data_IF_286645091813
#
_entry.id   IF_286645091813
#
_cell.length_a   1.000
_cell.length_b   1.000
_cell.length_c   1.000
_cell.angle_alpha   90.00
_cell.angle_beta   90.00
_cell.angle_gamma   90.00
#
_symmetry.space_group_name_H-M   'P 1'
#
loop_
_entity.id
_entity.type
_entity.pdbx_description
1 polymer ?
#
# COMPACT_ATOMS: atom_id res chain seq x y z
N UNK A 1 -12.95 14.26 -11.82
CA UNK A 1 -12.04 14.71 -11.08
C UNK A 1 -12.10 16.36 -11.02
N UNK A 2 -11.41 16.28 -9.29
CA UNK A 2 -11.57 17.49 -8.86
C UNK A 2 -10.51 18.82 -10.11
N UNK A 3 -11.20 20.37 -9.84
CA UNK A 3 -10.05 21.06 -10.86
C UNK A 3 -8.76 21.38 -9.89
N UNK A 4 -8.05 21.96 -10.89
CA UNK A 4 -6.86 22.31 -10.30
C UNK A 4 -7.22 23.15 -8.72
N UNK A 5 -7.75 24.36 -8.99
CA UNK A 5 -8.10 24.97 -8.13
C UNK A 5 -8.78 24.36 -7.14
N UNK A 6 -9.21 23.06 -7.12
CA UNK A 6 -9.93 22.41 -5.59
C UNK A 6 -9.03 21.47 -5.16
N UNK A 7 -8.16 21.33 -5.56
CA UNK A 7 -6.75 20.76 -5.24
C UNK A 7 -5.92 21.30 -4.04
N UNK A 8 -6.40 21.08 -2.59
CA UNK A 8 -5.88 21.23 -1.22
C UNK A 8 -3.90 20.60 -1.09
N UNK A 9 -4.35 19.40 -1.02
CA UNK A 9 -3.40 18.64 -0.92
C UNK A 9 -3.28 17.45 -1.68
N UNK A 10 -1.79 17.22 -1.46
CA UNK A 10 -1.60 16.18 -2.52
C UNK A 10 -1.83 14.84 -1.77
N UNK A 11 -2.03 13.44 -2.89
CA UNK A 11 -2.53 12.45 -2.04
C UNK A 11 -1.07 11.88 -1.67
N UNK A 12 -1.05 11.27 -0.61
CA UNK A 12 0.40 10.49 0.02
C UNK A 12 0.22 9.05 -0.95
N UNK A 13 -1.01 8.81 -1.09
CA UNK A 13 -0.74 7.13 -1.62
C UNK A 13 -0.83 6.93 -3.13
N UNK A 14 -0.45 8.05 -3.47
CA UNK A 14 0.16 7.96 -4.92
C UNK A 14 1.53 8.15 -5.33
N UNK A 15 2.14 7.12 -5.93
CA UNK A 15 3.54 7.48 -6.01
C UNK A 15 4.92 9.01 -6.13
N UNK A 16 4.08 9.84 -6.85
CA UNK A 16 4.30 11.35 -7.05
C UNK A 16 4.39 12.13 -5.44
N UNK A 17 3.12 11.68 -4.87
CA UNK A 17 2.68 12.29 -3.37
C UNK A 17 3.68 11.78 -2.59
N UNK A 18 4.04 10.63 -2.35
CA UNK A 18 4.50 9.88 -1.20
C UNK A 18 6.17 10.28 -1.60
N UNK A 19 6.58 10.42 -2.99
CA UNK A 19 7.63 10.77 -3.14
C UNK A 19 8.49 12.12 -2.58
N UNK A 20 7.42 12.94 -2.63
CA UNK A 20 7.55 14.36 -2.94
C UNK A 20 7.22 14.75 -1.09
N UNK A 21 6.75 14.00 -0.43
CA UNK A 21 6.30 14.02 1.22
C UNK A 21 7.25 13.55 1.59
N UNK A 22 7.82 12.76 1.51
CA UNK A 22 9.19 11.89 2.39
C UNK A 22 10.12 11.48 1.80
N UNK A 23 10.08 11.26 0.45
CA UNK A 23 11.60 11.36 0.40
C UNK A 23 12.23 12.65 -0.52
N UNK A 24 11.82 13.68 -1.58
CA UNK A 24 12.36 14.80 -1.91
C UNK A 24 11.73 16.34 -1.00
N UNK A 25 11.03 15.79 0.45
CA UNK A 25 11.31 17.08 1.14
C UNK A 25 12.54 17.52 1.96
N UNK A 26 13.64 15.96 1.97
CA UNK A 26 14.57 16.60 2.55
C UNK A 26 14.50 16.25 4.50
N UNK A 27 13.03 16.24 4.53
CA UNK A 27 12.56 16.26 6.23
C UNK A 27 12.41 14.36 6.70
N UNK A 28 13.25 14.28 6.69
CA UNK A 28 13.78 12.62 7.19
C UNK A 28 13.05 11.95 7.76
N UNK A 29 12.87 13.41 9.24
CA UNK A 29 11.88 12.61 10.44
C UNK A 29 9.98 12.19 9.72
N UNK A 30 9.98 12.82 8.41
CA UNK A 30 8.69 12.40 8.34
C UNK A 30 8.14 10.72 8.06
N UNK A 31 9.45 10.02 7.84
CA UNK A 31 9.53 8.66 7.48
C UNK A 31 9.92 7.73 8.52
N UNK A 32 10.68 8.64 9.21
CA UNK A 32 11.61 8.01 10.57
C UNK A 32 10.39 7.60 11.93
N UNK A 33 9.74 8.80 12.05
CA UNK A 33 8.70 8.69 13.10
C UNK A 33 7.55 7.55 12.85
N UNK A 34 6.97 7.21 11.17
CA UNK A 34 6.29 5.93 11.21
C UNK A 34 6.89 5.09 11.53
N UNK A 35 8.03 4.74 10.30
CA UNK A 35 9.19 3.44 11.07
C UNK A 35 9.07 3.25 12.63
N UNK A 36 9.76 4.21 13.25
CA UNK A 36 10.05 3.78 14.17
C UNK A 36 8.75 3.36 15.52
N UNK A 37 7.66 4.13 15.24
CA UNK A 37 5.91 3.86 15.35
C UNK A 37 5.70 2.21 15.30
N UNK A 38 5.90 1.96 14.18
CA UNK A 38 5.13 0.50 12.95
C UNK A 38 6.17 -0.67 13.82
N UNK A 39 7.57 -0.18 13.48
CA UNK A 39 8.60 -1.70 14.03
C UNK A 39 8.79 -1.52 15.46
N UNK A 40 8.55 -0.67 16.08
CA UNK A 40 9.53 -0.29 17.62
C UNK A 40 10.78 0.07 17.44
N UNK A 41 10.85 0.82 16.65
CA UNK A 41 12.24 1.32 16.96
C UNK A 41 12.83 2.53 17.18
N UNK A 42 14.44 2.50 17.56
CA UNK A 42 14.73 4.24 17.93
C UNK A 42 15.84 4.56 17.20
N UNK A 43 15.05 4.74 15.88
CA UNK A 43 15.87 5.16 14.44
C UNK A 43 16.29 6.92 14.42
N UNK A 44 17.42 7.41 14.68
CA UNK A 44 17.55 8.62 14.91
C UNK A 44 17.97 9.26 13.34
N UNK A 45 18.26 8.72 12.37
CA UNK A 45 18.53 8.81 10.92
C UNK A 45 18.70 7.74 10.30
N UNK A 46 18.30 7.72 9.46
CA UNK A 46 18.78 7.27 7.47
C UNK A 46 19.19 7.97 5.96
N UNK A 47 19.58 6.94 5.59
CA UNK A 47 20.35 7.21 4.23
C UNK A 47 19.08 7.08 3.36
N UNK A 48 18.68 7.63 2.37
CA UNK A 48 17.70 7.35 1.30
C UNK A 48 19.09 6.79 0.03
N UNK A 49 18.54 5.89 -0.25
CA UNK A 49 19.59 5.09 -1.08
C UNK A 49 18.73 4.32 -2.37
N UNK A 50 19.33 4.31 -4.31
CA UNK A 50 18.70 4.52 -4.84
C UNK A 50 17.70 3.53 -4.53
N UNK A 51 16.77 3.74 -5.64
CA UNK A 51 15.40 2.77 -5.49
C UNK A 51 15.14 1.36 -6.32
N UNK A 52 16.24 1.29 -7.08
CA UNK A 52 16.45 0.12 -8.43
C UNK A 52 17.79 -0.44 -7.60
N UNK A 53 17.41 -1.69 -7.40
CA UNK A 53 18.53 -2.31 -7.48
C UNK A 53 18.85 -3.37 -8.13
N UNK A 54 19.40 -3.55 -9.22
CA UNK A 54 20.09 -4.45 -10.75
C UNK A 54 20.18 -5.87 -9.42
N UNK A 55 20.19 -6.74 -10.66
CA UNK A 55 20.24 -8.25 -10.73
C UNK A 55 21.83 -8.31 -10.65
N UNK A 56 22.34 -9.59 -9.75
CA UNK A 56 23.42 -10.24 -9.27
C UNK A 56 23.75 -10.51 -10.59
N UNK A 57 23.16 -10.99 -11.77
CA UNK A 57 23.96 -11.07 -12.88
C UNK A 57 22.62 -10.60 -14.05
N UNK A 58 22.68 -9.97 -15.35
CA UNK A 58 22.38 -9.29 -16.30
C UNK A 58 21.15 -10.19 -16.58
N UNK A 59 20.63 -10.95 -16.18
CA UNK A 59 19.96 -12.30 -16.65
C UNK A 59 18.69 -12.22 -15.29
N UNK A 60 18.99 -11.44 -14.18
CA UNK A 60 17.98 -11.37 -13.36
C UNK A 60 17.02 -9.97 -12.99
N UNK A 61 15.98 -10.19 -12.25
CA UNK A 61 14.92 -9.50 -12.46
C UNK A 61 15.78 -8.26 -11.66
N UNK A 62 15.72 -6.52 -12.00
CA UNK A 62 15.79 -5.67 -11.63
C UNK A 62 14.81 -5.62 -10.37
N UNK A 63 14.81 -5.40 -8.84
CA UNK A 63 13.94 -4.78 -7.83
C UNK A 63 14.21 -2.84 -7.83
N UNK A 64 12.74 -2.91 -8.01
CA UNK A 64 12.50 -1.25 -8.09
C UNK A 64 11.37 -0.73 -7.09
N UNK A 65 11.87 -0.26 -5.92
CA UNK A 65 10.92 0.42 -4.63
C UNK A 65 10.94 1.72 -5.14
N UNK A 66 9.78 2.20 -4.43
CA UNK A 66 9.21 3.37 -4.05
C UNK A 66 10.44 4.36 -3.26
N UNK A 67 10.57 3.77 -2.12
CA UNK A 67 11.58 4.18 -1.50
C UNK A 67 12.68 3.06 -0.72
N UNK A 68 13.61 3.56 -0.88
CA UNK A 68 15.00 2.42 0.06
C UNK A 68 15.64 3.50 0.74
N UNK A 69 15.76 2.80 2.13
CA UNK A 69 16.71 3.80 3.28
C UNK A 69 17.71 2.75 4.15
N UNK A 70 18.43 3.25 4.84
CA UNK A 70 19.52 2.59 5.47
C UNK A 70 20.15 3.50 6.42
N UNK A 71 19.89 3.00 7.77
CA UNK A 71 20.68 3.50 9.07
C UNK A 71 22.09 3.33 9.12
N UNK A 72 22.86 4.28 9.56
CA UNK A 72 24.09 4.01 10.07
C UNK A 72 25.00 2.87 10.58
N UNK A 73 23.72 1.81 11.21
CA UNK A 73 24.20 0.59 11.75
C UNK A 73 23.84 -0.27 11.19
N UNK A 74 23.53 -0.04 9.73
CA UNK A 74 23.18 -0.83 8.64
C UNK A 74 21.64 -1.45 8.55
N UNK A 75 20.57 -1.11 9.14
CA UNK A 75 19.47 -1.92 8.97
C UNK A 75 18.65 -1.18 7.45
N UNK A 76 18.09 -2.03 6.71
CA UNK A 76 17.55 -1.63 5.50
C UNK A 76 16.08 -1.63 5.82
N UNK A 77 15.99 -0.43 5.36
CA UNK A 77 13.62 -0.37 4.75
C UNK A 77 13.60 -0.53 4.00
N UNK A 78 12.66 -0.96 3.09
CA UNK A 78 11.95 -1.29 1.87
C UNK A 78 10.35 -0.37 2.10
N UNK A 79 9.94 0.66 1.55
CA UNK A 79 8.91 1.15 1.42
C UNK A 79 8.32 0.85 0.35
N UNK A 80 6.88 0.44 -0.22
CA UNK A 80 5.80 0.52 -1.12
C UNK A 80 4.50 1.31 -1.09
N UNK A 81 4.44 1.40 -1.39
CA UNK A 81 3.01 2.20 -1.82
C UNK A 81 2.29 1.54 -2.95
N UNK A 82 0.88 0.65 -2.30
CA UNK A 82 0.19 -0.42 -3.14
C UNK A 82 -1.21 0.56 -3.68
N UNK A 83 -1.52 0.47 -4.90
CA UNK A 83 -2.65 1.49 -4.93
C UNK A 83 -4.26 0.22 -5.24
N UNK A 84 -3.31 -1.04 -5.51
CA UNK A 84 -4.46 -1.79 -6.79
C UNK A 84 -4.03 -3.34 -5.59
N UNK A 85 -4.60 -4.37 -5.27
CA UNK A 85 -4.42 -5.67 -5.16
C UNK A 85 -3.73 -6.40 -5.89
N UNK A 86 -2.57 -7.08 -6.19
CA UNK A 86 -1.63 -7.95 -7.49
C UNK A 86 -1.55 -8.83 -6.92
N UNK A 87 -1.97 -9.78 -7.66
CA UNK A 87 -1.60 -11.63 -7.19
C UNK A 87 -0.05 -11.80 -7.12
N UNK A 88 0.24 -12.29 -5.92
CA UNK A 88 1.88 -12.68 -5.13
C UNK A 88 2.06 -11.58 -4.68
N UNK A 89 1.75 -10.26 -4.36
CA UNK A 89 2.28 -9.15 -3.80
C UNK A 89 2.96 -9.64 -2.24
N UNK A 90 2.84 -10.53 -1.02
CA UNK A 90 3.26 -10.87 -0.30
C UNK A 90 5.03 -11.36 -0.92
N UNK A 91 4.44 -12.45 -1.67
CA UNK A 91 5.49 -13.00 -2.30
C UNK A 91 6.36 -12.16 -3.27
N UNK A 92 6.34 -10.89 -3.58
CA UNK A 92 7.50 -9.77 -3.98
C UNK A 92 7.81 -9.15 -2.70
N UNK A 93 7.11 -8.83 -1.64
CA UNK A 93 7.88 -8.23 -0.81
C UNK A 93 8.82 -8.98 -0.28
N UNK A 94 8.83 -11.00 0.08
CA UNK A 94 9.58 -11.20 0.36
C UNK A 94 10.88 -11.49 -0.95
N UNK A 95 10.55 -11.24 -2.03
CA UNK A 95 11.53 -11.25 -3.24
C UNK A 95 12.17 -10.17 -2.83
N UNK A 96 11.77 -8.95 -2.48
CA UNK A 96 12.25 -7.56 -2.18
C UNK A 96 13.61 -7.86 -1.32
N UNK A 97 12.96 -8.10 0.17
CA UNK A 97 13.85 -8.33 1.33
C UNK A 97 14.95 -9.17 1.69
N UNK A 98 14.52 -10.53 0.17
CA UNK A 98 15.71 -11.65 0.22
C UNK A 98 16.77 -11.02 -0.71
N UNK A 99 16.47 -10.35 -1.78
CA UNK A 99 17.24 -9.68 -2.53
C UNK A 99 18.27 -8.44 -1.86
N UNK A 100 17.79 -7.64 -1.19
CA UNK A 100 18.61 -6.47 -0.09
C UNK A 100 19.26 -7.05 0.94
N UNK A 101 19.38 -8.63 1.36
CA UNK A 101 19.85 -9.49 1.72
C UNK A 101 21.00 -9.82 0.93
N UNK A 102 20.98 -10.68 -0.18
CA UNK A 102 22.01 -11.09 -0.89
C UNK A 102 22.70 -9.76 -1.43
N UNK A 103 22.25 -8.61 -1.23
CA UNK A 103 23.46 -7.59 -1.82
C UNK A 103 23.99 -7.12 -0.86
N UNK A 104 23.85 -7.50 0.14
CA UNK A 104 24.80 -7.33 1.91
C UNK A 104 25.66 -8.32 2.09
N UNK A 105 25.38 -9.65 1.37
CA UNK A 105 26.26 -10.76 1.08
C UNK A 105 27.76 -10.10 1.02
N UNK A 106 28.74 -10.85 1.84
CA UNK A 106 29.96 -10.81 1.37
C UNK A 106 30.95 -11.43 0.49
N UNK A 107 31.76 -11.61 0.02
CA UNK A 107 32.56 -12.32 -0.07
C UNK A 107 34.29 -12.85 0.72
N UNK A 108 34.65 -14.18 0.89
CA UNK A 108 35.13 -14.45 1.73
C UNK A 108 34.47 -15.06 3.46
N UNK A 109 35.58 -14.83 4.48
CA UNK A 109 35.22 -15.49 5.40
C UNK A 109 33.96 -14.40 6.07
N UNK A 110 32.58 -14.54 5.62
CA UNK A 110 31.35 -13.94 6.39
C UNK A 110 31.01 -14.57 7.02
N UNK A 111 30.48 -14.64 8.82
CA UNK A 111 29.56 -15.28 9.16
C UNK A 111 28.14 -15.16 9.62
N UNK A 112 27.98 -14.46 8.17
CA UNK A 112 26.33 -14.32 8.23
C UNK A 112 25.70 -13.25 9.00
N UNK A 113 26.46 -12.04 9.79
CA UNK A 113 26.10 -11.26 10.67
C UNK A 113 25.15 -10.00 9.51
N UNK A 114 24.70 -10.41 8.56
CA UNK A 114 23.68 -8.86 8.10
C UNK A 114 22.74 -8.46 9.03
N UNK A 115 22.57 -7.17 8.56
CA UNK A 115 21.24 -6.49 9.69
C UNK A 115 20.19 -6.43 9.50
N UNK A 116 19.26 -6.18 9.78
CA UNK A 116 17.53 -6.47 9.82
C UNK A 116 17.21 -5.75 8.69
N UNK A 117 16.02 -6.10 8.03
CA UNK A 117 15.64 -5.89 6.91
C UNK A 117 14.25 -5.64 7.01
N UNK A 118 13.92 -4.17 6.86
CA UNK A 118 11.93 -4.15 7.04
C UNK A 118 11.27 -3.61 5.78
N UNK A 119 9.79 -4.42 5.54
CA UNK A 119 9.25 -4.24 4.75
C UNK A 119 8.11 -3.12 5.28
N UNK A 120 8.02 -2.11 4.70
CA UNK A 120 6.65 -1.21 5.03
C UNK A 120 5.74 -1.00 3.64
N UNK A 121 4.82 -2.33 3.84
CA UNK A 121 3.54 -1.73 2.88
C UNK A 121 2.59 -0.74 3.09
N UNK A 122 2.05 0.03 1.81
CA UNK A 122 0.96 0.94 2.29
C UNK A 122 0.22 0.70 1.58
N UNK A 123 -1.22 0.17 1.54
CA UNK A 123 -1.96 -0.50 1.05
C UNK A 123 -3.74 0.20 0.82
N UNK A 124 -3.77 0.18 -0.61
CA UNK A 124 -5.44 0.56 -0.93
C UNK A 124 -5.80 -0.53 -1.37
N UNK A 125 -5.95 -1.50 -0.19
CA UNK A 125 -7.06 -2.84 -0.70
C UNK A 125 -6.63 -3.74 0.67
N UNK A 126 -7.04 -4.56 0.96
CA UNK A 126 -7.26 -5.24 2.07
C UNK A 126 -6.46 -6.44 1.92
N UNK A 127 -5.76 -6.71 3.45
CA UNK A 127 -5.04 -7.89 2.92
C UNK A 127 -5.94 -9.47 3.20
N UNK A 128 -5.78 -10.58 1.84
CA UNK A 128 -6.06 -11.10 1.75
C UNK A 128 -5.74 -12.57 2.93
N UNK A 129 -6.66 -12.54 3.94
CA UNK A 129 -6.50 -13.48 4.52
C UNK A 129 -6.93 -14.92 4.47
N UNK A 130 -6.12 -16.26 4.52
CA UNK A 130 -5.98 -17.24 4.25
C UNK A 130 -7.34 -18.04 5.13
N UNK A 131 -7.71 -17.56 6.28
CA UNK A 131 -8.82 -17.69 7.11
C UNK A 131 -9.21 -16.74 7.47
N UNK A 132 -10.47 -16.41 6.63
CA UNK A 132 -11.19 -14.72 6.45
C UNK A 132 -11.73 -14.84 8.11
N UNK A 133 -12.57 -15.74 8.58
CA UNK A 133 -12.55 -16.33 10.02
C UNK A 133 -11.82 -15.52 11.15
N UNK A 134 -10.72 -15.64 10.87
CA UNK A 134 -9.62 -15.23 11.86
C UNK A 134 -9.23 -13.64 11.86
N UNK A 135 -9.64 -13.00 10.80
CA UNK A 135 -9.81 -12.00 10.81
C UNK A 135 -10.24 -11.32 11.69
N UNK A 136 -9.67 -10.00 11.82
CA UNK A 136 -9.71 -8.90 12.98
C UNK A 136 -10.63 -7.62 12.26
N UNK A 137 -11.71 -7.63 12.09
CA UNK A 137 -11.85 -6.04 11.42
C UNK A 137 -11.14 -4.72 11.68
N UNK A 138 -10.78 -4.74 13.50
CA UNK A 138 -10.74 -3.63 13.85
C UNK A 138 -8.54 -3.43 13.91
N UNK A 139 -8.24 -4.43 13.25
CA UNK A 139 -7.20 -4.75 12.96
C UNK A 139 -6.50 -4.31 11.39
N UNK A 140 -5.93 -2.87 11.52
CA UNK A 140 -5.33 -2.15 9.69
C UNK A 140 -3.73 -2.14 9.82
N UNK A 141 -3.01 -2.99 10.79
CA UNK A 141 -1.72 -3.24 10.63
C UNK A 141 -1.41 -4.55 10.99
N UNK A 142 -0.54 -4.99 10.19
CA UNK A 142 -0.91 -6.29 9.83
C UNK A 142 1.31 -6.44 9.84
N UNK A 143 1.71 -6.99 11.21
CA UNK A 143 3.18 -6.94 11.51
C UNK A 143 3.31 -8.60 10.89
N UNK A 144 4.37 -9.23 10.24
CA UNK A 144 5.06 -10.60 10.12
C UNK A 144 6.60 -10.19 10.56
N UNK A 145 6.60 -11.69 11.29
CA UNK A 145 8.49 -12.20 11.42
C UNK A 145 8.81 -13.90 11.23
N UNK A 146 10.04 -13.89 11.80
CA UNK A 146 9.87 -15.54 11.68
C UNK A 146 9.94 -15.81 12.78
N UNK A 147 8.77 -17.13 13.08
CA UNK A 147 8.58 -17.70 14.08
C UNK A 147 9.10 -18.80 13.92
N UNK A 148 9.00 -19.58 14.82
CA UNK A 148 8.89 -21.02 15.23
C UNK A 148 6.95 -21.36 15.15
N UNK A 149 6.98 -22.27 14.68
CA UNK A 149 5.50 -22.27 14.00
C UNK A 149 4.22 -22.70 15.50
N UNK A 150 5.36 -23.39 16.46
CA UNK A 150 4.14 -24.12 17.42
C UNK A 150 4.57 -23.26 19.12
N UNK A 151 5.64 -22.56 18.86
CA UNK A 151 5.91 -21.90 20.23
C UNK A 151 5.96 -20.69 20.03
N UNK A 152 5.11 -19.99 19.15
CA UNK A 152 6.10 -18.50 17.73
C UNK A 152 6.63 -17.64 18.49
N UNK A 153 7.95 -19.04 19.17
CA UNK A 153 9.18 -17.54 19.59
C UNK A 153 10.16 -17.30 18.22
N UNK A 154 10.81 -16.19 18.18
CA UNK A 154 11.18 -15.25 17.22
C UNK A 154 12.73 -16.29 16.85
N UNK A 155 12.81 -16.73 15.72
CA UNK A 155 13.77 -17.40 15.10
C UNK A 155 14.79 -16.31 14.46
N UNK A 156 14.19 -15.49 14.01
CA UNK A 156 15.17 -14.38 13.59
C UNK A 156 14.63 -13.09 13.27
N UNK A 157 15.51 -11.61 13.79
CA UNK A 157 15.12 -10.45 13.82
C UNK A 157 15.24 -10.20 12.04
N UNK A 158 15.98 -10.92 11.10
CA UNK A 158 16.39 -10.54 10.04
C UNK A 158 15.58 -9.94 9.25
N UNK A 159 14.14 -10.16 9.21
CA UNK A 159 13.41 -10.28 8.25
C UNK A 159 12.06 -9.73 9.08
N UNK A 160 11.27 -8.54 8.66
CA UNK A 160 9.87 -8.23 9.65
C UNK A 160 9.55 -7.16 8.16
N UNK A 161 8.17 -7.51 8.12
CA UNK A 161 7.38 -6.94 7.44
C UNK A 161 6.36 -6.15 7.94
N UNK A 162 5.66 -4.68 7.93
CA UNK A 162 4.13 -4.39 8.06
C UNK A 162 3.61 -4.05 6.96
N UNK A 163 2.40 -4.18 6.85
CA UNK A 163 1.79 -4.32 5.61
C UNK A 163 0.14 -3.01 6.46
N UNK A 164 0.32 -1.85 6.07
CA UNK A 164 -1.13 -1.09 6.54
C UNK A 164 -2.26 -0.93 5.52
N UNK A 165 -2.84 -1.67 6.30
CA UNK A 165 -4.42 -0.79 5.17
C UNK A 165 -5.04 0.33 5.08
N UNK A 166 -4.95 1.35 4.31
CA UNK A 166 -4.80 2.85 4.57
C UNK A 166 -6.19 2.84 4.34
N UNK A 167 -7.04 2.40 2.87
CA UNK A 167 -8.58 2.61 2.52
C UNK A 167 -9.08 1.76 3.77
N UNK A 168 -8.94 0.97 4.61
CA UNK A 168 -9.75 -0.38 4.93
C UNK A 168 -9.71 0.81 6.08
N UNK A 169 -9.01 1.76 7.12
CA UNK A 169 -9.00 2.34 7.91
C UNK A 169 -10.26 3.26 8.27
N UNK A 170 -11.12 3.16 8.93
CA UNK A 170 -12.56 3.93 9.36
C UNK A 170 -12.69 4.48 10.27
N UNK A 171 -11.18 4.37 11.67
CA UNK A 171 -11.42 5.25 12.69
C UNK A 171 -11.78 6.33 12.09
N UNK A 172 -12.81 7.54 13.16
CA UNK A 172 -12.68 8.69 13.34
C UNK A 172 -11.65 8.98 13.73
N UNK A 173 -11.56 10.51 13.53
CA UNK A 173 -10.49 11.31 13.89
C UNK A 173 -10.29 11.56 15.35
N UNK A 174 -11.31 11.36 16.09
CA UNK A 174 -11.63 11.18 17.67
C UNK A 174 -11.14 10.19 17.68
N UNK A 175 -11.11 9.08 17.74
CA UNK A 175 -10.91 7.84 18.14
C UNK A 175 -9.84 7.35 17.73
N UNK A 176 -8.87 8.02 16.85
CA UNK A 176 -7.42 7.96 16.62
C UNK A 176 -6.23 7.94 18.01
N UNK A 177 -6.21 7.72 18.94
CA UNK A 177 -5.62 7.59 20.03
C UNK A 177 -3.81 7.43 19.98
N UNK A 178 -3.71 6.62 19.30
CA UNK A 178 -1.98 6.18 18.47
C UNK A 178 -1.41 7.48 17.63
N UNK A 179 -0.10 7.11 17.68
CA UNK A 179 0.20 7.91 16.23
C UNK A 179 -0.09 6.97 15.28
N UNK A 180 0.05 5.37 15.06
CA UNK A 180 -0.23 4.78 13.97
C UNK A 180 -1.73 5.28 13.75
N UNK A 181 -2.66 4.98 14.26
CA UNK A 181 -3.77 5.38 14.33
C UNK A 181 -3.90 6.91 13.30
N UNK A 182 -3.58 7.71 14.12
CA UNK A 182 -3.04 9.46 13.12
C UNK A 182 -2.63 9.42 12.18
N UNK A 183 -1.43 8.67 11.90
CA UNK A 183 -0.58 8.46 10.16
C UNK A 183 -1.81 7.61 9.52
N UNK A 184 -1.82 6.36 9.42
CA UNK A 184 -2.96 6.09 8.85
C UNK A 184 -4.36 6.92 8.68
N UNK A 185 -5.06 7.39 9.46
CA UNK A 185 -6.07 8.58 8.94
C UNK A 185 -5.59 9.65 8.00
N UNK A 186 -4.44 9.94 8.55
CA UNK A 186 -3.76 11.05 8.04
C UNK A 186 -3.62 11.02 6.40
N UNK A 187 -3.18 9.49 6.12
CA UNK A 187 -2.63 8.88 4.63
C UNK A 187 -4.20 8.69 3.97
N UNK A 188 -4.53 8.68 4.76
CA UNK A 188 -6.55 8.47 3.95
C UNK A 188 -7.07 9.43 3.60
N UNK A 189 -7.04 10.12 4.47
CA UNK A 189 -8.01 11.66 4.51
C UNK A 189 -7.55 12.88 3.63
N UNK A 190 -6.39 12.65 3.61
CA UNK A 190 -5.65 14.17 2.95
C UNK A 190 -6.01 14.56 1.69
N UNK A 191 -6.37 13.47 0.76
CA UNK A 191 -6.82 14.32 -0.36
C UNK A 191 -8.14 14.81 -0.46
N UNK A 192 -8.79 14.40 0.03
CA UNK A 192 -10.47 14.87 0.54
C UNK A 192 -10.80 15.86 1.47
N UNK A 193 -9.65 16.78 1.75
CA UNK A 193 -9.70 18.26 2.64
C UNK A 193 -10.12 19.28 1.38
N UNK A 194 -11.10 20.28 1.66
CA UNK A 194 -11.03 21.40 0.98
C UNK A 194 -10.92 22.77 1.80
N UNK A 195 -10.46 22.64 3.28
CA UNK A 195 -9.91 23.40 3.61
C UNK A 195 -9.00 22.80 4.64
N UNK A 196 -8.10 23.93 5.77
CA UNK A 196 -7.43 22.97 6.25
C UNK A 196 -7.86 22.34 7.69
N UNK A 197 -7.66 21.35 7.80
CA UNK A 197 -8.65 20.53 9.08
C UNK A 197 -7.81 21.10 10.20
N UNK A 198 -8.20 20.94 11.38
CA UNK A 198 -8.07 20.69 12.55
C UNK A 198 -7.50 19.43 13.01
N UNK A 199 -6.26 19.28 13.17
CA UNK A 199 -5.42 17.56 13.51
C UNK A 199 -5.09 17.76 14.79
N UNK A 200 -4.32 17.06 15.28
CA UNK A 200 -3.73 16.69 17.07
C UNK A 200 -2.70 17.70 17.02
N UNK A 201 -2.24 17.89 18.32
CA UNK A 201 -1.14 19.02 18.75
C UNK A 201 0.18 18.44 18.84
N UNK A 202 0.57 18.14 17.48
CA UNK A 202 1.95 17.44 17.12
C UNK A 202 2.40 18.11 16.34
N UNK A 203 3.37 18.63 16.12
CA UNK A 203 4.32 19.30 14.95
C UNK A 203 4.36 18.15 13.63
N UNK A 204 4.53 17.13 13.77
CA UNK A 204 4.66 16.35 12.74
C UNK A 204 3.40 16.51 11.92
N UNK A 205 2.25 16.50 12.42
CA UNK A 205 1.33 16.50 11.16
C UNK A 205 1.31 17.58 10.19
N UNK A 206 1.06 18.79 11.20
CA UNK A 206 1.53 19.96 10.44
C UNK A 206 2.89 20.05 9.58
N UNK A 207 3.73 19.67 10.16
CA UNK A 207 5.01 19.49 8.83
C UNK A 207 4.25 18.76 7.90
N UNK A 208 4.15 17.89 8.14
CA UNK A 208 3.47 16.97 7.05
C UNK A 208 2.53 17.42 5.99
N UNK A 209 1.41 18.19 6.68
CA UNK A 209 0.53 19.30 5.83
C UNK A 209 0.93 19.93 4.95
N UNK A 210 2.33 20.38 5.88
CA UNK A 210 2.52 21.71 4.68
C UNK A 210 3.50 21.00 3.66
N UNK A 211 4.39 19.99 3.94
CA UNK A 211 4.97 19.50 2.58
C UNK A 211 3.87 18.72 1.63
N UNK A 212 2.37 18.16 2.04
CA UNK A 212 1.62 17.34 1.26
C UNK A 212 0.88 19.14 0.75
N UNK A 213 0.95 20.08 0.62
CA UNK A 213 0.11 21.15 0.45
C UNK A 213 0.62 21.63 -1.05
N UNK A 214 -0.55 21.66 -2.39
CA UNK A 214 -0.28 21.89 -3.57
C UNK A 214 0.08 23.07 -3.99
N UNK A 215 -0.25 24.23 -3.18
CA UNK A 215 0.21 25.52 -3.45
C UNK A 215 1.61 25.43 -3.49
N UNK A 216 2.27 25.10 -2.46
CA UNK A 216 3.64 24.88 -2.31
C UNK A 216 4.45 24.32 -3.28
N UNK A 217 4.14 24.10 -4.41
CA UNK A 217 4.66 22.98 -5.62
C UNK A 217 4.84 23.83 -6.70
N UNK A 218 6.05 23.65 -7.08
CA UNK A 218 6.11 24.48 -8.47
C UNK A 218 5.50 24.32 -9.49
N UNK A 219 5.15 24.99 -10.47
CA UNK A 219 3.95 24.70 -11.59
C UNK A 219 4.56 23.17 -12.14
N UNK A 220 5.23 22.97 -12.37
CA UNK A 220 5.80 21.96 -13.39
C UNK A 220 5.90 20.33 -12.44
N UNK A 221 5.58 20.70 -10.97
CA UNK A 221 5.30 19.49 -10.19
C UNK A 221 3.91 19.28 -9.91
N UNK A 222 3.03 20.47 -9.88
CA UNK A 222 1.46 20.39 -10.17
C UNK A 222 1.17 20.05 -11.14
N UNK A 223 1.90 19.94 -12.49
CA UNK A 223 1.21 19.04 -14.02
C UNK A 223 1.81 17.80 -14.07
N UNK A 224 2.79 17.79 -13.30
CA UNK A 224 3.03 16.22 -13.08
C UNK A 224 2.51 15.24 -12.14
N UNK A 225 2.26 16.05 -10.45
CA UNK A 225 0.68 15.71 -10.13
C UNK A 225 -0.45 15.02 -10.78
N UNK A 226 -1.15 16.11 -11.42
CA UNK A 226 -2.22 16.05 -12.15
C UNK A 226 -2.18 14.86 -12.88
N UNK A 227 -1.11 14.89 -13.47
CA UNK A 227 -0.61 13.78 -14.79
C UNK A 227 -0.84 12.26 -13.86
N UNK A 228 -0.39 12.23 -13.21
CA UNK A 228 -0.06 11.20 -12.18
C UNK A 228 -1.57 10.76 -11.82
N UNK A 229 -2.41 11.72 -11.66
CA UNK A 229 -3.72 11.48 -11.26
C UNK A 229 -4.83 11.07 -12.45
N UNK A 230 -4.58 11.69 -13.66
CA UNK A 230 -5.15 11.34 -14.13
C UNK A 230 -4.69 9.70 -14.48
N UNK A 231 -3.57 9.18 -14.71
CA UNK A 231 -3.40 8.20 -15.07
C UNK A 231 -3.79 7.23 -13.60
N UNK A 232 -3.63 7.29 -12.47
CA UNK A 232 -4.60 6.44 -11.78
C UNK A 232 -6.17 6.64 -12.05
N UNK A 233 -6.80 7.78 -12.20
CA UNK A 233 -8.33 7.28 -12.33
C UNK A 233 -8.45 6.57 -13.75
N UNK A 234 -7.69 6.88 -15.11
CA UNK A 234 -7.77 5.93 -16.27
C UNK A 234 -7.28 3.89 -15.48
N UNK A 235 -6.44 4.15 -14.97
CA UNK A 235 -6.02 2.56 -14.59
C UNK A 235 -7.57 2.46 -13.14
N UNK A 236 -7.62 2.90 -12.61
CA UNK A 236 -9.25 2.46 -11.34
C UNK A 236 -10.68 2.49 -12.90
N UNK A 237 -10.87 2.86 -13.40
CA UNK A 237 -12.15 2.89 -14.64
C UNK A 237 -11.78 2.01 -15.12
N UNK A 238 -10.31 1.87 -15.82
CA UNK A 238 -10.25 -0.20 -16.57
C UNK A 238 -10.52 -1.20 -15.53
N UNK A 239 -10.20 -1.05 -14.32
CA UNK A 239 -10.40 -2.00 -13.38
C UNK A 239 -12.02 -2.23 -12.94
N UNK A 240 -12.79 -1.05 -12.90
CA UNK A 240 -13.99 -1.24 -12.54
C UNK A 240 -14.56 -2.07 -13.77
N UNK A 241 -14.24 -1.39 -15.05
CA UNK A 241 -14.96 -2.10 -16.31
C UNK A 241 -14.53 -3.25 -16.19
N UNK A 242 -13.41 -3.63 -16.24
CA UNK A 242 -12.88 -5.29 -16.40
C UNK A 242 -13.63 -6.10 -15.40
N UNK A 243 -13.93 -5.64 -13.73
CA UNK A 243 -14.71 -6.27 -12.82
C UNK A 243 -16.36 -6.22 -13.03
N UNK A 244 -17.00 -5.16 -13.60
CA UNK A 244 -18.34 -5.42 -14.02
C UNK A 244 -18.43 -5.88 -15.33
N UNK A 245 -17.77 -6.49 -16.09
CA UNK A 245 -17.66 -7.21 -17.33
C UNK A 245 -17.46 -8.50 -16.62
N UNK A 246 -16.39 -8.75 -15.89
CA UNK A 246 -16.64 -9.97 -15.05
C UNK A 246 -17.24 -10.82 -14.53
N UNK A 247 -17.93 -9.96 -14.16
CA UNK A 247 -19.38 -10.01 -13.17
C UNK A 247 -20.85 -10.35 -13.86
N UNK A 248 -20.92 -9.62 -14.94
CA UNK A 248 -21.52 -9.63 -15.72
C UNK A 248 -21.70 -11.11 -16.75
N UNK A 249 -20.58 -11.47 -17.03
CA UNK A 249 -19.77 -12.58 -17.69
C UNK A 249 -20.24 -14.00 -16.87
N UNK A 250 -20.54 -13.75 -15.55
CA UNK A 250 -20.09 -14.73 -14.73
C UNK A 250 -22.29 -15.02 -14.65
N UNK A 251 -22.74 -13.94 -14.50
CA UNK A 251 -24.02 -13.64 -14.21
C UNK A 251 -24.67 -14.85 -15.34
N UNK A 252 -24.34 -14.38 -16.61
CA UNK A 252 -24.71 -15.19 -17.56
C UNK A 252 -24.17 -16.44 -18.03
N UNK A 253 -23.32 -16.94 -17.53
CA UNK A 253 -22.40 -18.08 -17.41
C UNK A 253 -23.19 -18.95 -16.71
N UNK A 254 -23.79 -18.06 -15.03
CA UNK A 254 -25.13 -19.19 -14.22
C UNK A 254 -25.96 -19.24 -14.68
N UNK A 255 -26.70 -18.08 -15.49
CA UNK A 255 -27.81 -18.21 -15.70
C UNK A 255 -28.11 -19.89 -16.94
N UNK A 256 -26.96 -19.93 -18.11
CA UNK A 256 -26.84 -20.44 -18.60
C UNK A 256 -27.01 -22.14 -18.23
N UNK A 257 -26.14 -22.21 -17.25
CA UNK A 257 -26.12 -23.58 -16.41
C UNK A 257 -27.47 -24.13 -15.41
N UNK A 258 -27.85 -22.93 -15.54
CA UNK A 258 -29.07 -23.24 -14.53
C UNK A 258 -30.45 -23.49 -15.76
N UNK A 259 -30.36 -23.06 -17.04
CA UNK A 259 -31.48 -23.17 -17.69
C UNK A 259 -31.28 -24.61 -18.51
N UNK A 260 -29.82 -24.71 -18.60
CA UNK A 260 -29.35 -26.43 -18.67
C UNK A 260 -29.76 -27.64 -17.70
N UNK A 261 -30.26 -27.05 -16.42
CA UNK A 261 -30.68 -27.72 -15.63
C UNK A 261 -32.08 -27.73 -15.03
N UNK A 262 -32.64 -26.86 -15.95
CA UNK A 262 -34.42 -27.10 -16.41
C UNK A 262 -34.99 -26.01 -15.24
N UNK A 263 -34.21 -25.14 -14.53
CA UNK A 263 -35.29 -23.87 -14.19
C UNK A 263 -35.86 -22.89 -14.73
N UNK A 264 -36.76 -22.54 -14.61
CA UNK A 264 -37.78 -21.55 -15.12
C UNK A 264 -36.66 -19.92 -15.24
N UNK A 265 -37.09 -19.32 -16.31
CA UNK A 265 -36.72 -18.25 -16.67
C UNK A 265 -36.48 -17.30 -15.56
N UNK A 266 -37.80 -17.35 -14.72
CA UNK A 266 -38.43 -16.38 -13.34
C UNK A 266 -37.50 -16.76 -12.75
N UNK A 267 -37.36 -18.12 -11.85
CA UNK A 267 -36.71 -18.58 -11.03
C UNK A 267 -34.95 -18.13 -11.13
N UNK A 268 -34.36 -18.18 -12.69
CA UNK A 268 -33.06 -17.67 -12.87
C UNK A 268 -32.83 -16.56 -12.51
N UNK A 269 -34.08 -15.51 -12.88
CA UNK A 269 -33.18 -14.00 -12.74
C UNK A 269 -33.65 -13.78 -11.13
N UNK A 270 -34.34 -14.14 -10.35
CA UNK A 270 -34.67 -14.03 -9.07
C UNK A 270 -33.06 -14.69 -8.63
N UNK A 271 -32.39 -15.15 -9.38
CA UNK A 271 -31.02 -15.48 -8.56
C UNK A 271 -29.65 -14.99 -9.23
N UNK A 272 -30.24 -14.24 -10.36
CA UNK A 272 -28.71 -13.64 -11.23
C UNK A 272 -29.54 -12.51 -11.71
N UNK A 273 -28.45 -11.36 -11.67
CA UNK A 273 -28.49 -10.48 -12.27
C UNK A 273 -29.13 -9.87 -13.87
N UNK A 274 -28.69 -10.48 -14.59
CA UNK A 274 -29.45 -10.76 -16.14
C UNK A 274 -31.65 -10.89 -15.94
N UNK A 275 -32.07 -10.20 -16.39
CA UNK A 275 -33.73 -10.37 -16.53
C UNK A 275 -34.15 -11.41 -17.40
N UNK A 276 -35.87 -11.62 -16.76
CA UNK A 276 -36.11 -12.81 -17.53
C UNK A 276 -35.92 -12.59 -18.96
N UNK A 277 -36.23 -11.55 -19.78
CA UNK A 277 -36.09 -11.31 -21.18
C UNK A 277 -34.51 -11.39 -21.49
N UNK A 278 -34.10 -10.77 -20.95
CA UNK A 278 -32.33 -11.16 -21.18
C UNK A 278 -32.09 -13.17 -21.27
N UNK A 279 -32.29 -13.99 -20.26
CA UNK A 279 -32.55 -15.16 -19.67
C UNK A 279 -33.34 -15.49 -21.19
N UNK A 280 -34.06 -15.49 -21.71
CA UNK A 280 -35.19 -15.97 -22.83
C UNK A 280 -34.25 -16.16 -24.29
N UNK A 281 -33.40 -15.06 -23.79
CA UNK A 281 -32.25 -14.93 -25.15
C UNK A 281 -31.30 -15.27 -25.06
N UNK A 282 -31.08 -16.08 -24.15
CA UNK A 282 -29.92 -16.86 -24.11
C UNK A 282 -29.83 -18.32 -24.73
#
# INVERSE_FOLDING_TARGET
>A
MKNKQDILYIDPMVDFGFKKIFKESGKKHLIIRPLNAIFGLDIADIDIRESEQLGLTDQERKATFDMHCETKDGHSFIIEVQLADQTFFMERAIFYTSRTISHKAQSGDWNYDFKPVFFLGLLNFDIRHLEPEKANPDQFIHKFSLREDMTHEQMSRALRFAFLEVERFDKAKEECETFEDRFLWIMKNLPTFVEKPELWEDPYFDEFMEQAEFANMSWEEQERYIATMKQRWDFKNTIDFAEAKGEANRAVKTALKMLEKGFSPEDIAECTDPTEEQIKAL
#
